data_IF_115359069675
#
_entry.id   IF_115359069675
#
_cell.length_a   1.000
_cell.length_b   1.000
_cell.length_c   1.000
_cell.angle_alpha   90.00
_cell.angle_beta   90.00
_cell.angle_gamma   90.00
#
_symmetry.space_group_name_H-M   'P 1'
#
loop_
_entity.id
_entity.type
_entity.pdbx_description
1 polymer ?
#
# COMPACT_ATOMS: atom_id res chain seq x y z
N UNK A 1 -0.79 12.68 -12.23
CA UNK A 1 -1.25 12.77 -11.59
C UNK A 1 -0.54 12.75 -10.49
N UNK A 2 -0.85 13.85 -9.27
CA UNK A 2 0.07 13.90 -8.19
C UNK A 2 -0.63 14.49 -6.67
N UNK A 3 -0.05 14.40 -5.61
CA UNK A 3 -1.09 14.19 -4.78
C UNK A 3 -0.40 15.62 -3.53
N UNK A 4 -0.90 16.17 -3.08
CA UNK A 4 -0.96 17.82 -2.44
C UNK A 4 -0.63 17.08 -0.85
N UNK A 5 0.17 17.65 0.12
CA UNK A 5 0.47 17.98 1.06
C UNK A 5 -0.56 19.19 1.86
N UNK A 6 -0.46 20.09 1.24
CA UNK A 6 -1.80 21.13 1.55
C UNK A 6 -3.36 20.73 1.51
N UNK A 7 -3.42 19.46 0.27
CA UNK A 7 -4.95 18.97 0.68
C UNK A 7 -5.02 17.67 1.52
N UNK A 8 -4.48 17.13 1.57
CA UNK A 8 -4.14 16.23 2.90
C UNK A 8 -3.93 16.64 4.35
N UNK A 9 -2.94 17.42 4.26
CA UNK A 9 -3.23 18.24 5.84
C UNK A 9 -4.58 18.89 6.11
N UNK A 10 -5.41 19.27 5.37
CA UNK A 10 -7.12 19.65 5.79
C UNK A 10 -7.91 18.92 6.45
N UNK A 11 -7.70 17.09 6.10
CA UNK A 11 -8.25 15.75 6.97
C UNK A 11 -7.00 14.90 7.63
N UNK A 12 -5.37 14.97 7.96
CA UNK A 12 -5.06 14.55 8.46
C UNK A 12 -4.58 14.61 9.63
N UNK A 13 -4.73 13.92 10.86
CA UNK A 13 -4.52 13.84 12.31
C UNK A 13 -2.94 14.30 12.12
N UNK A 14 -2.19 13.84 11.50
CA UNK A 14 -0.56 14.08 11.77
C UNK A 14 0.01 15.15 10.27
N UNK A 15 0.84 15.75 10.76
CA UNK A 15 1.33 17.28 9.84
C UNK A 15 1.82 16.15 8.57
N UNK A 16 2.00 16.19 7.49
CA UNK A 16 2.21 16.06 6.31
C UNK A 16 3.17 16.58 5.60
N UNK A 17 4.31 15.78 5.07
CA UNK A 17 5.64 17.03 4.73
C UNK A 17 5.78 15.85 3.40
N UNK A 18 5.51 16.70 2.39
CA UNK A 18 5.78 16.28 0.47
C UNK A 18 6.83 16.22 0.66
N UNK A 19 7.69 14.60 0.10
CA UNK A 19 8.69 14.51 -0.29
C UNK A 19 9.04 14.34 -2.00
N UNK A 20 8.06 13.51 -2.74
CA UNK A 20 8.00 14.08 -3.86
C UNK A 20 6.35 13.58 -4.12
N UNK A 21 6.21 12.93 -5.41
CA UNK A 21 4.93 13.64 -5.83
C UNK A 21 3.44 12.68 -5.49
N UNK A 22 4.03 11.63 -5.07
CA UNK A 22 3.23 10.95 -4.02
C UNK A 22 3.73 10.37 -2.81
N UNK A 23 4.67 10.57 -2.22
CA UNK A 23 5.20 10.40 -0.89
C UNK A 23 5.39 11.92 -0.12
N UNK A 24 5.05 10.74 0.87
CA UNK A 24 4.64 12.36 2.30
C UNK A 24 5.33 11.59 3.47
N UNK A 25 6.19 12.53 4.26
CA UNK A 25 6.88 12.51 6.00
C UNK A 25 5.48 13.08 6.99
N UNK A 26 5.55 11.66 7.58
CA UNK A 26 4.85 12.73 8.90
C UNK A 26 5.58 11.79 10.64
N UNK A 27 5.32 12.65 11.82
CA UNK A 27 5.64 12.38 13.02
C UNK A 27 4.68 12.43 13.66
N UNK A 28 4.41 10.97 14.40
CA UNK A 28 3.57 10.26 15.58
C UNK A 28 3.56 11.35 16.67
N UNK A 29 2.82 11.41 17.68
CA UNK A 29 2.73 11.68 18.67
C UNK A 29 3.81 11.53 19.92
N UNK A 30 3.90 10.16 19.60
CA UNK A 30 5.03 8.86 20.22
C UNK A 30 6.65 9.23 19.00
N UNK A 31 6.85 10.46 18.59
CA UNK A 31 8.41 10.91 17.68
C UNK A 31 8.59 9.78 17.17
N UNK A 32 7.43 8.77 16.36
CA UNK A 32 7.91 8.09 15.25
C UNK A 32 7.53 8.71 14.32
N UNK A 33 8.52 8.53 13.65
CA UNK A 33 8.83 8.58 12.11
C UNK A 33 8.70 7.54 11.07
N UNK A 34 7.34 8.24 9.76
CA UNK A 34 7.01 7.65 9.02
C UNK A 34 7.53 8.33 7.88
N UNK A 35 7.49 7.42 6.60
CA UNK A 35 7.84 7.49 5.29
C UNK A 35 6.24 6.68 4.82
N UNK A 36 5.26 7.42 3.82
CA UNK A 36 3.89 6.73 3.00
C UNK A 36 4.04 7.00 1.73
N UNK A 37 3.60 6.67 0.86
CA UNK A 37 3.56 6.59 -0.77
C UNK A 37 3.00 5.40 -1.03
N UNK A 38 3.53 6.53 -2.96
CA UNK A 38 3.10 4.96 -3.52
C UNK A 38 4.73 5.45 -4.75
N UNK A 39 4.73 4.65 -4.99
CA UNK A 39 5.38 4.28 -6.76
C UNK A 39 4.89 3.49 -7.67
N UNK A 40 5.21 4.08 -8.88
CA UNK A 40 4.65 3.23 -9.97
C UNK A 40 4.91 2.13 -10.77
N UNK A 41 4.46 1.41 -10.84
CA UNK A 41 4.53 0.04 -11.28
C UNK A 41 4.33 -0.41 -12.66
N UNK A 42 5.65 -0.53 -13.02
CA UNK A 42 5.28 -0.90 -14.61
C UNK A 42 5.54 -2.11 -15.33
N UNK A 43 5.63 -2.89 -14.24
CA UNK A 43 5.76 -4.19 -14.39
C UNK A 43 4.59 -4.90 -14.24
N UNK A 44 3.83 -4.85 -13.59
CA UNK A 44 2.27 -5.07 -13.50
C UNK A 44 0.90 -4.72 -14.33
N UNK A 45 1.52 -3.05 -14.96
CA UNK A 45 0.88 -2.63 -15.85
C UNK A 45 1.63 -1.41 -16.29
N UNK A 46 1.29 -1.42 -18.22
CA UNK A 46 2.07 0.07 -18.26
C UNK A 46 2.03 1.28 -17.80
N UNK A 47 0.69 1.66 -17.40
CA UNK A 47 0.43 2.65 -16.32
C UNK A 47 -1.26 2.21 -15.31
N UNK A 48 -1.19 3.56 -14.43
CA UNK A 48 -2.53 3.26 -13.34
C UNK A 48 -2.19 2.10 -12.74
N UNK A 49 -1.04 1.66 -12.47
CA UNK A 49 -0.53 0.46 -11.38
C UNK A 49 0.60 1.47 -10.33
N UNK A 50 0.31 1.36 -8.87
CA UNK A 50 1.27 2.15 -8.06
C UNK A 50 1.17 1.04 -6.49
N UNK A 51 2.48 1.11 -6.55
CA UNK A 51 2.76 0.22 -5.27
C UNK A 51 2.79 1.03 -4.02
N UNK A 52 1.70 0.91 -2.42
CA UNK A 52 1.62 1.54 -2.00
C UNK A 52 3.26 0.87 -0.98
N UNK A 53 3.72 1.90 -0.22
CA UNK A 53 4.81 1.41 0.94
C UNK A 53 4.52 2.46 2.43
N UNK A 54 4.33 1.92 3.49
CA UNK A 54 4.63 2.48 4.65
C UNK A 54 5.91 2.31 5.28
N UNK A 55 7.08 2.55 5.78
CA UNK A 55 7.82 2.96 6.31
C UNK A 55 8.51 3.24 7.79
N UNK A 56 9.13 2.42 8.35
CA UNK A 56 9.48 3.41 9.97
C UNK A 56 11.19 3.37 9.46
N UNK A 57 11.54 4.84 9.02
CA UNK A 57 12.88 4.50 8.71
C UNK A 57 14.04 4.26 9.95
N UNK A 58 13.62 4.47 10.96
CA UNK A 58 14.48 5.16 12.20
C UNK A 58 14.24 3.27 12.79
N UNK A 59 13.24 2.40 12.89
CA UNK A 59 12.88 1.31 13.22
C UNK A 59 12.11 1.38 15.07
N UNK A 60 11.86 2.48 14.85
CA UNK A 60 11.18 2.97 16.36
C UNK A 60 9.99 1.83 16.63
N UNK A 61 9.59 1.56 17.71
CA UNK A 61 8.24 0.60 18.00
C UNK A 61 7.58 1.38 19.22
N UNK A 62 6.53 2.17 18.98
CA UNK A 62 5.62 2.35 19.50
C UNK A 62 4.34 1.60 20.27
N UNK A 63 3.65 2.18 20.86
CA UNK A 63 2.13 1.39 21.28
C UNK A 63 1.44 2.08 20.14
N UNK A 64 0.30 1.24 19.91
CA UNK A 64 -0.89 0.80 18.72
C UNK A 64 -1.36 2.59 19.08
N UNK A 65 -1.43 3.18 17.42
CA UNK A 65 -1.50 4.29 17.23
C UNK A 65 -2.83 4.01 16.02
N UNK A 66 -4.04 4.43 16.25
CA UNK A 66 -5.07 4.52 15.30
C UNK A 66 -5.03 5.40 14.25
N UNK A 67 -4.11 6.47 14.70
CA UNK A 67 -4.14 8.36 13.72
C UNK A 67 -3.36 7.73 12.67
N UNK A 68 -2.33 6.52 12.89
CA UNK A 68 -1.85 5.78 11.54
C UNK A 68 -2.88 5.78 10.32
N UNK A 69 -3.85 4.54 10.49
CA UNK A 69 -4.72 4.02 9.81
C UNK A 69 -5.68 5.60 9.19
N UNK A 70 -5.80 6.95 10.23
CA UNK A 70 -6.30 7.85 9.68
C UNK A 70 -5.41 8.75 8.38
N UNK A 71 -4.51 8.60 8.74
CA UNK A 71 -3.53 9.28 8.16
C UNK A 71 -3.27 8.23 6.30
N UNK A 72 -3.11 7.27 6.16
CA UNK A 72 -3.49 6.27 5.79
C UNK A 72 -4.62 5.78 4.62
N UNK A 73 -5.91 6.50 5.51
CA UNK A 73 -6.90 6.69 4.84
C UNK A 73 -7.34 8.04 3.95
N UNK A 74 -6.85 9.09 4.69
CA UNK A 74 -6.92 10.82 3.73
C UNK A 74 -6.06 10.25 2.89
N UNK A 75 -4.95 9.67 2.04
CA UNK A 75 -4.52 9.36 1.38
C UNK A 75 -4.82 8.71 0.26
N UNK A 76 -5.31 7.53 0.64
CA UNK A 76 -6.06 6.89 -0.28
C UNK A 76 -7.70 7.29 -0.65
N UNK A 77 -7.70 8.07 0.11
CA UNK A 77 -9.30 8.82 -0.13
C UNK A 77 -8.42 9.57 -1.64
N UNK A 78 -7.29 10.65 -1.42
CA UNK A 78 -7.25 11.24 -2.78
C UNK A 78 -6.20 10.81 -3.44
N UNK A 79 -5.80 9.48 -3.42
CA UNK A 79 -5.19 8.81 -4.21
C UNK A 79 -6.16 8.45 -5.21
N UNK A 80 -7.39 7.79 -4.72
CA UNK A 80 -7.90 7.58 -5.75
C UNK A 80 -9.49 8.35 -6.46
N UNK A 81 -9.44 9.24 -5.55
CA UNK A 81 -10.18 10.99 -6.37
C UNK A 81 -9.86 11.06 -7.69
N UNK A 82 -8.31 10.73 -8.09
CA UNK A 82 -7.95 11.08 -9.52
C UNK A 82 -8.65 9.82 -10.45
N UNK A 83 -7.61 9.89 -11.77
CA UNK A 83 -7.73 9.08 -12.52
C UNK A 83 -7.88 7.42 -12.38
N UNK A 84 -8.66 6.84 -12.78
CA UNK A 84 -8.52 5.39 -12.55
C UNK A 84 -6.95 4.87 -12.28
N UNK A 85 -7.29 4.02 -10.66
CA UNK A 85 -5.98 3.46 -10.22
C UNK A 85 -6.06 2.40 -9.93
N UNK A 86 -4.55 1.38 -9.84
CA UNK A 86 -4.91 0.19 -9.02
C UNK A 86 -3.81 0.40 -8.04
N UNK A 87 -3.84 0.26 -6.68
CA UNK A 87 -3.03 0.15 -5.79
C UNK A 87 -2.54 -1.20 -5.18
N UNK A 88 -1.52 -1.66 -5.58
CA UNK A 88 -0.77 -2.73 -5.33
C UNK A 88 -0.08 -2.77 -3.60
N UNK A 89 -0.10 -4.14 -3.10
CA UNK A 89 0.96 -3.81 -1.82
C UNK A 89 2.02 -5.75 -1.96
N UNK A 90 2.92 -5.65 -1.39
CA UNK A 90 3.55 -6.62 -1.78
C UNK A 90 4.04 -6.77 0.10
N UNK A 91 3.95 -7.48 0.97
CA UNK A 91 4.75 -8.27 1.99
C UNK A 91 6.09 -8.38 1.85
N UNK A 92 7.18 -7.56 1.89
CA UNK A 92 8.16 -7.75 2.05
C UNK A 92 8.88 -9.00 2.98
N UNK A 93 9.52 -10.21 2.74
CA UNK A 93 9.66 -11.59 3.70
C UNK A 93 11.09 -11.55 3.72
N UNK A 94 11.99 -10.44 4.02
CA UNK A 94 13.39 -10.10 4.28
C UNK A 94 13.60 -10.43 5.87
N UNK A 95 12.56 -9.74 6.86
CA UNK A 95 12.49 -10.22 8.16
C UNK A 95 11.65 -11.42 8.68
N UNK A 96 11.02 -11.86 7.98
CA UNK A 96 10.28 -12.71 8.67
C UNK A 96 8.98 -12.52 8.95
N UNK A 97 8.93 -11.01 8.91
CA UNK A 97 7.46 -10.14 9.38
C UNK A 97 6.38 -9.92 8.50
N UNK A 98 6.37 -10.95 6.97
CA UNK A 98 5.27 -9.89 6.34
C UNK A 98 4.09 -10.69 6.55
N UNK A 99 3.59 -11.74 7.57
CA UNK A 99 2.71 -12.43 7.95
C UNK A 99 1.73 -11.39 8.39
N UNK A 100 2.86 -10.45 9.81
CA UNK A 100 2.34 -9.39 10.22
C UNK A 100 1.64 -8.27 9.82
N UNK A 101 2.33 -8.08 8.63
CA UNK A 101 2.10 -6.67 7.69
C UNK A 101 0.96 -7.00 6.79
N UNK A 102 0.69 -8.71 6.40
CA UNK A 102 -0.38 -9.10 5.44
C UNK A 102 -1.41 -8.59 6.19
N UNK A 103 -1.39 -8.98 7.53
CA UNK A 103 -2.35 -8.58 8.76
C UNK A 103 -3.31 -7.40 8.97
N UNK A 104 -1.74 -6.46 8.97
CA UNK A 104 -2.13 -4.97 9.45
C UNK A 104 -2.89 -4.67 8.03
N UNK A 105 -2.21 -4.98 6.95
CA UNK A 105 -2.78 -4.25 5.62
C UNK A 105 -3.96 -4.90 5.00
N UNK A 106 -4.04 -5.88 5.20
CA UNK A 106 -5.73 -6.39 5.18
C UNK A 106 -6.94 -5.54 6.20
N UNK A 107 -6.52 -5.76 7.46
CA UNK A 107 -6.99 -4.97 8.25
C UNK A 107 -7.93 -3.10 7.63
N UNK A 108 -6.56 -2.54 7.51
CA UNK A 108 -6.61 -1.27 6.89
C UNK A 108 -7.35 -1.10 5.48
N UNK A 109 -7.25 -1.81 4.77
CA UNK A 109 -7.71 -2.01 3.00
C UNK A 109 -8.75 -2.64 2.88
N UNK A 110 -9.62 -3.44 4.16
CA UNK A 110 -10.76 -3.74 4.05
C UNK A 110 -11.65 -3.19 4.73
N UNK A 111 -11.19 -2.21 6.09
CA UNK A 111 -11.96 -1.77 6.39
C UNK A 111 -12.16 -0.07 5.50
N UNK A 112 -11.37 0.57 4.77
CA UNK A 112 -11.30 1.30 3.44
C UNK A 112 -12.24 0.73 2.56
N UNK A 113 -12.19 -0.11 1.98
CA UNK A 113 -12.79 -0.59 1.01
C UNK A 113 -14.24 -0.70 1.45
N UNK A 114 -14.99 -1.29 2.45
CA UNK A 114 -15.99 -1.25 3.14
C UNK A 114 -17.31 0.14 3.15
N UNK A 115 -15.81 0.81 2.98
CA UNK A 115 -16.75 2.19 3.32
C UNK A 115 -16.59 3.25 1.87
N UNK A 116 -15.59 2.64 0.72
CA UNK A 116 -15.52 3.62 -0.19
C UNK A 116 -15.96 2.64 -1.96
N UNK A 117 -16.97 1.76 -1.49
CA UNK A 117 -17.26 1.37 -2.79
C UNK A 117 -15.71 0.16 -3.68
N UNK A 118 -14.91 0.22 -3.07
CA UNK A 118 -13.67 -0.56 -3.42
C UNK A 118 -14.13 -2.16 -3.25
N UNK A 119 -12.84 -2.79 -4.41
CA UNK A 119 -12.62 -4.54 -4.51
C UNK A 119 -11.37 -4.67 -3.99
N UNK A 120 -11.00 -5.51 -2.74
CA UNK A 120 -9.95 -5.93 -1.98
C UNK A 120 -9.60 -7.05 -2.63
N UNK A 121 -8.75 -7.41 -3.08
CA UNK A 121 -7.91 -9.06 -3.89
C UNK A 121 -6.87 -9.69 -2.71
N UNK A 122 -6.55 -9.94 -1.90
CA UNK A 122 -5.50 -10.39 -1.66
C UNK A 122 -5.31 -11.50 -1.31
N UNK A 123 -4.40 -12.10 -1.81
CA UNK A 123 -3.59 -13.67 -1.79
C UNK A 123 -2.35 -13.98 -1.58
N UNK A 124 -1.99 -15.63 -1.42
CA UNK A 124 -0.54 -15.31 -0.96
C UNK A 124 -0.03 -17.04 -1.82
N UNK A 125 1.56 -17.04 -2.22
CA UNK A 125 1.71 -17.98 -2.84
C UNK A 125 3.18 -18.44 -1.79
N UNK A 126 3.22 -20.00 -1.69
CA UNK A 126 4.07 -20.12 -0.64
C UNK A 126 4.89 -20.79 -2.02
N UNK A 127 6.46 -20.28 -1.96
CA UNK A 127 7.68 -20.74 -3.06
C UNK A 127 9.11 -20.90 -1.50
N UNK A 128 10.00 -22.06 -1.76
CA UNK A 128 10.60 -22.80 -0.82
C UNK A 128 9.94 -22.67 0.47
N UNK A 129 9.21 -22.54 0.85
CA UNK A 129 8.76 -22.82 2.05
C UNK A 129 8.37 -21.29 3.00
N UNK A 130 8.70 -20.43 1.64
CA UNK A 130 8.13 -18.69 2.45
C UNK A 130 6.69 -18.21 1.78
N UNK A 131 6.03 -17.76 2.89
CA UNK A 131 4.74 -17.59 1.92
C UNK A 131 5.39 -15.80 1.50
N UNK A 132 4.83 -15.57 0.26
CA UNK A 132 4.68 -13.78 -0.15
C UNK A 132 2.96 -13.47 -0.43
N UNK A 133 3.06 -12.61 0.46
CA UNK A 133 1.82 -11.42 0.71
C UNK A 133 1.62 -10.83 0.03
N UNK A 134 0.87 -10.70 -1.37
CA UNK A 134 -0.07 -9.36 -2.20
C UNK A 134 -1.65 -9.23 -2.20
N UNK A 135 -1.39 -8.06 -2.34
CA UNK A 135 -2.82 -7.75 -2.71
C UNK A 135 -2.69 -6.49 -3.75
N UNK A 136 -4.23 -5.98 -4.14
CA UNK A 136 -4.66 -5.32 -4.82
C UNK A 136 -6.21 -4.54 -4.18
N UNK A 137 -5.70 -2.81 -4.73
CA UNK A 137 -7.11 -2.13 -4.04
C UNK A 137 -7.75 -1.19 -5.38
N UNK A 138 -8.64 -1.21 -5.85
CA UNK A 138 -9.29 -0.87 -6.92
C UNK A 138 -10.78 0.05 -6.83
N UNK A 139 -11.41 0.62 -7.42
CA UNK A 139 -12.60 1.05 -7.38
C UNK A 139 -13.36 -0.36 -8.08
N UNK A 140 -14.71 -0.30 -7.06
CA UNK A 140 -15.81 -1.74 -8.04
C UNK A 140 -16.08 -1.20 -9.18
N UNK A 141 -16.00 -0.21 -9.91
CA UNK A 141 -16.18 0.39 -11.12
C UNK A 141 -15.66 0.54 -12.13
N UNK A 142 -13.95 0.19 -11.73
CA UNK A 142 -12.44 0.63 -12.30
C UNK A 142 -12.76 0.13 -13.89
N UNK A 143 -12.79 0.46 -15.29
CA UNK A 143 -13.39 -0.09 -16.62
C UNK A 143 -12.39 -1.02 -16.89
N UNK A 144 -11.24 -1.20 -16.53
CA UNK A 144 -10.34 -2.72 -16.92
C UNK A 144 -10.50 -3.69 -16.06
N UNK A 145 -11.27 -3.55 -14.91
CA UNK A 145 -11.58 -5.01 -13.43
C UNK A 145 -11.16 -6.14 -14.00
N UNK A 146 -11.65 -6.81 -14.64
CA UNK A 146 -11.80 -8.28 -15.29
C UNK A 146 -10.03 -8.41 -15.57
N UNK A 147 -9.78 -7.21 -16.46
CA UNK A 147 -8.43 -7.52 -17.15
C UNK A 147 -6.82 -7.42 -15.87
N UNK A 148 -7.49 -6.46 -15.18
CA UNK A 148 -6.02 -6.03 -13.24
C UNK A 148 -6.66 -7.80 -12.97
N UNK A 149 -7.80 -8.06 -12.79
CA UNK A 149 -7.91 -9.08 -12.05
C UNK A 149 -6.84 -10.22 -12.91
N UNK A 150 -7.00 -10.28 -13.84
CA UNK A 150 -5.96 -11.52 -14.47
C UNK A 150 -4.59 -11.12 -14.70
N UNK A 151 -4.16 -9.89 -14.27
CA UNK A 151 -2.56 -9.67 -14.13
C UNK A 151 -2.26 -10.11 -13.28
N UNK A 152 -2.94 -9.89 -11.91
CA UNK A 152 -3.05 -9.48 -10.76
C UNK A 152 -2.78 -11.62 -10.14
N UNK A 153 -3.38 -12.48 -10.96
CA UNK A 153 -3.30 -13.89 -11.12
C UNK A 153 -2.18 -14.51 -11.81
N UNK A 154 -1.41 -13.28 -12.25
CA UNK A 154 -0.66 -14.11 -13.11
C UNK A 154 0.73 -13.71 -12.12
N UNK A 155 0.51 -12.12 -11.98
CA UNK A 155 1.30 -11.04 -11.47
C UNK A 155 2.03 -12.39 -9.73
N UNK A 156 0.87 -12.40 -9.26
CA UNK A 156 1.36 -13.34 -7.98
C UNK A 156 2.07 -14.88 -8.01
N UNK A 157 2.00 -15.22 -9.36
CA UNK A 157 3.01 -16.64 -9.45
C UNK A 157 4.17 -16.16 -9.59
N UNK A 158 4.04 -15.30 -9.73
CA UNK A 158 5.77 -14.57 -10.22
C UNK A 158 6.54 -13.58 -8.81
N UNK A 159 5.63 -13.16 -8.31
CA UNK A 159 5.98 -12.71 -7.14
C UNK A 159 7.21 -13.02 -6.28
N UNK A 160 8.02 -14.47 -6.03
CA UNK A 160 8.48 -15.02 -5.48
C UNK A 160 9.60 -14.74 -6.02
N UNK A 161 9.92 -14.57 -7.40
CA UNK A 161 11.20 -14.30 -8.88
C UNK A 161 11.38 -13.20 -7.90
N UNK A 162 10.23 -11.85 -8.18
CA UNK A 162 10.91 -10.43 -8.26
C UNK A 162 11.26 -10.15 -6.76
N UNK A 163 10.78 -10.86 -5.81
CA UNK A 163 10.95 -10.48 -4.51
C UNK A 163 11.57 -11.17 -3.82
N UNK A 164 12.66 -12.65 -4.44
CA UNK A 164 13.11 -13.65 -3.52
C UNK A 164 14.39 -12.43 -2.92
N UNK A 165 14.60 -12.79 -1.43
CA UNK A 165 15.70 -12.44 -0.67
C UNK A 165 16.70 -12.53 -1.41
N UNK A 166 17.71 -11.62 -1.94
CA UNK A 166 18.91 -11.54 -3.06
C UNK A 166 19.86 -12.91 -1.37
N UNK A 167 20.28 -13.50 -1.81
CA UNK A 167 21.03 -14.51 -0.70
C UNK A 167 22.57 -12.87 -0.01
N UNK A 168 22.68 -13.21 1.03
CA UNK A 168 23.98 -12.56 1.50
C UNK A 168 24.64 -12.94 0.98
#
# INVERSE_FOLDING_TARGET
>A
MTLSADILNQRSPYKLSQLGEFTFRFVTDQDIHYTVGFYKDTIFMDDGAYHFFIDNSEHEHGSYDPKILDVVTVILEEFFSQEPTVMLYICDSTDHRQAARDRLYHLWFYEYARSHEMTLYSDSVTFKQVNYYAGILMRHDHPLHDMILSYYQDFLKHVPQLYVPREK
#
